data_IF_500605521382
#
_entry.id   IF_500605521382
#
_cell.length_a   1.000
_cell.length_b   1.000
_cell.length_c   1.000
_cell.angle_alpha   90.00
_cell.angle_beta   90.00
_cell.angle_gamma   90.00
#
_symmetry.space_group_name_H-M   'P 1'
#
loop_
_entity.id
_entity.type
_entity.pdbx_description
1 polymer ?
#
# COMPACT_ATOMS: atom_id res chain seq x y z
N UNK A 1 -17.42 -9.10 38.47
CA UNK A 1 -17.23 -7.81 38.64
C UNK A 1 -16.95 -7.61 36.81
N UNK A 2 -17.08 -8.41 36.08
CA UNK A 2 -16.45 -8.25 34.53
C UNK A 2 -17.15 -7.85 33.58
N UNK A 3 -18.54 -8.49 33.75
CA UNK A 3 -19.36 -8.34 33.21
C UNK A 3 -20.23 -7.16 32.64
N UNK A 4 -20.25 -6.39 33.87
CA UNK A 4 -20.86 -4.91 33.66
C UNK A 4 -20.19 -3.87 32.86
N UNK A 5 -18.51 -4.29 32.34
CA UNK A 5 -17.88 -3.50 32.11
C UNK A 5 -17.86 -3.73 30.39
N UNK A 6 -18.09 -4.81 29.73
CA UNK A 6 -18.10 -5.07 28.42
C UNK A 6 -19.45 -4.63 27.84
N UNK A 7 -20.79 -4.91 28.55
CA UNK A 7 -21.55 -4.06 28.50
C UNK A 7 -22.16 -2.91 27.85
N UNK A 8 -20.99 -1.63 28.91
CA UNK A 8 -21.42 -0.61 28.64
C UNK A 8 -20.01 0.35 27.01
N UNK A 9 -18.96 -0.67 26.60
CA UNK A 9 -18.07 -0.44 25.72
C UNK A 9 -19.07 -1.26 24.59
N UNK A 10 -20.21 -2.27 24.33
CA UNK A 10 -20.61 -2.74 23.55
C UNK A 10 -22.02 -1.42 23.11
N UNK A 11 -22.69 -1.08 23.86
CA UNK A 11 -23.50 0.08 23.97
C UNK A 11 -22.98 1.14 23.30
N UNK A 12 -22.04 2.06 23.71
CA UNK A 12 -21.59 2.88 22.74
C UNK A 12 -21.24 2.93 21.84
N UNK A 13 -21.33 1.78 21.31
CA UNK A 13 -20.76 1.27 19.62
C UNK A 13 -22.24 0.73 19.20
N UNK A 14 -23.49 -0.11 19.88
CA UNK A 14 -24.65 -0.06 19.34
C UNK A 14 -25.43 0.72 19.14
N UNK A 15 -25.47 1.67 19.88
CA UNK A 15 -26.65 2.76 20.51
C UNK A 15 -26.28 3.41 19.02
N UNK A 16 -25.49 4.48 18.17
CA UNK A 16 -24.95 4.90 16.75
C UNK A 16 -25.49 4.74 15.85
N UNK A 17 -25.30 2.69 15.85
CA UNK A 17 -25.63 2.09 14.45
C UNK A 17 -27.15 1.58 14.47
N UNK A 18 -27.86 1.55 15.99
CA UNK A 18 -29.04 1.36 16.21
C UNK A 18 -29.94 2.74 15.74
N UNK A 19 -29.59 3.70 16.34
CA UNK A 19 -30.17 4.94 15.96
C UNK A 19 -29.95 5.47 14.44
N UNK A 20 -28.89 5.21 13.79
CA UNK A 20 -29.08 5.27 11.65
C UNK A 20 -30.49 4.56 11.50
N UNK A 21 -30.14 3.12 12.01
CA UNK A 21 -31.31 2.13 11.26
C UNK A 21 -32.32 2.08 11.78
N UNK A 22 -32.91 3.24 12.99
CA UNK A 22 -33.83 3.55 13.03
C UNK A 22 -34.73 5.03 12.40
N UNK A 23 -33.30 5.34 11.64
CA UNK A 23 -33.68 6.90 11.08
C UNK A 23 -34.00 6.53 9.17
N UNK A 24 -33.71 5.40 8.85
CA UNK A 24 -33.85 4.89 7.74
C UNK A 24 -35.32 4.11 7.72
N UNK A 25 -36.04 5.04 7.29
CA UNK A 25 -37.31 4.44 6.67
C UNK A 25 -37.65 2.72 5.81
N UNK A 26 -38.21 2.36 6.83
CA UNK A 26 -39.05 0.86 6.11
C UNK A 26 -39.59 0.85 5.33
N UNK A 27 -39.36 1.46 3.73
CA UNK A 27 -40.43 1.48 2.73
C UNK A 27 -39.61 0.24 1.59
N UNK A 28 -39.75 -0.70 2.38
CA UNK A 28 -39.17 -2.06 1.32
C UNK A 28 -40.41 -2.16 0.13
N UNK A 29 -41.84 -1.17 0.17
CA UNK A 29 -42.91 -1.31 -0.75
C UNK A 29 -42.80 -0.21 -1.83
N UNK A 30 -41.78 0.94 -1.97
CA UNK A 30 -42.12 1.78 -2.99
C UNK A 30 -40.84 1.35 -4.37
N UNK A 31 -40.15 0.35 -4.08
CA UNK A 31 -39.18 -0.55 -4.63
C UNK A 31 -39.74 -0.68 -6.45
N UNK A 32 -41.14 -0.63 -6.60
CA UNK A 32 -41.60 -0.83 -7.62
C UNK A 32 -42.22 -0.24 -8.70
N UNK A 33 -41.80 1.35 -8.66
CA UNK A 33 -41.68 2.42 -9.52
C UNK A 33 -40.69 2.90 -9.88
N UNK A 34 -40.30 1.96 -10.66
CA UNK A 34 -39.29 2.15 -12.05
C UNK A 34 -38.72 3.15 -12.31
N UNK A 35 -37.86 3.94 -11.54
CA UNK A 35 -37.10 4.87 -12.05
C UNK A 35 -35.37 3.94 -12.38
N UNK A 36 -35.04 3.77 -13.60
CA UNK A 36 -34.06 3.42 -14.06
C UNK A 36 -32.46 3.95 -13.00
N UNK A 37 -31.49 3.12 -12.11
CA UNK A 37 -30.58 3.22 -11.37
C UNK A 37 -29.65 4.51 -11.92
N UNK A 38 -29.53 5.30 -11.40
CA UNK A 38 -28.70 6.32 -12.20
C UNK A 38 -27.30 5.69 -12.37
N UNK A 39 -26.82 4.94 -11.29
CA UNK A 39 -25.23 4.35 -11.13
C UNK A 39 -25.40 2.94 -12.05
N UNK A 40 -26.27 2.32 -12.54
CA UNK A 40 -25.99 1.24 -13.38
C UNK A 40 -25.51 1.35 -14.71
N UNK A 41 -24.74 0.38 -15.40
CA UNK A 41 -23.53 0.19 -16.25
C UNK A 41 -22.84 1.87 -16.63
N UNK A 42 -23.47 2.80 -15.19
CA UNK A 42 -22.42 4.01 -15.43
C UNK A 42 -20.94 4.02 -15.37
N UNK A 43 -20.42 5.43 -15.75
CA UNK A 43 -19.14 5.59 -15.56
C UNK A 43 -18.82 6.91 -14.11
N UNK A 44 -18.42 6.55 -13.31
CA UNK A 44 -17.82 7.15 -11.89
C UNK A 44 -16.68 7.84 -11.85
N UNK A 45 -16.60 8.78 -11.49
CA UNK A 45 -15.16 9.63 -11.66
C UNK A 45 -15.24 9.83 -9.80
N UNK A 46 -14.53 9.30 -9.14
CA UNK A 46 -14.17 9.67 -8.08
C UNK A 46 -13.02 10.52 -7.54
N UNK A 47 -13.02 11.16 -6.77
CA UNK A 47 -11.86 11.35 -5.69
C UNK A 47 -12.20 11.59 -4.38
N UNK A 48 -10.90 11.09 -3.97
CA UNK A 48 -11.01 10.67 -2.62
C UNK A 48 -9.53 12.05 -1.78
N UNK A 49 -10.25 12.72 -0.72
CA UNK A 49 -9.55 14.16 -0.60
C UNK A 49 -9.91 14.04 1.63
N UNK A 50 -9.05 12.99 1.82
CA UNK A 50 -8.99 12.73 2.98
C UNK A 50 -7.42 12.78 3.12
N UNK A 51 -7.24 13.70 4.88
CA UNK A 51 -5.90 14.08 5.18
C UNK A 51 -5.25 13.08 5.78
N UNK A 52 -4.22 12.63 5.17
CA UNK A 52 -3.34 11.52 5.55
C UNK A 52 -2.58 11.05 7.26
N UNK A 53 -2.71 12.57 7.54
CA UNK A 53 -1.65 12.13 8.86
C UNK A 53 -2.77 12.33 10.01
N UNK A 54 -4.14 12.62 10.32
CA UNK A 54 -4.98 12.17 11.46
C UNK A 54 -5.63 10.28 11.32
N UNK A 55 -5.24 10.33 9.58
CA UNK A 55 -6.17 8.96 9.60
C UNK A 55 -5.45 7.91 10.15
N UNK A 56 -4.45 8.02 10.25
CA UNK A 56 -3.23 6.49 11.18
C UNK A 56 -4.27 6.16 12.95
N UNK A 57 -4.30 7.81 13.20
CA UNK A 57 -5.42 7.55 14.64
C UNK A 57 -6.24 6.78 14.92
N UNK A 58 -7.17 7.20 13.53
CA UNK A 58 -8.43 6.87 13.35
C UNK A 58 -8.90 5.64 12.32
N UNK A 59 -7.70 5.04 11.52
CA UNK A 59 -8.09 3.75 10.55
C UNK A 59 -7.59 4.20 9.42
N UNK A 60 -7.82 2.74 8.21
CA UNK A 60 -7.38 3.52 6.88
C UNK A 60 -8.34 3.89 6.18
N UNK A 61 -8.90 5.04 6.20
CA UNK A 61 -9.93 5.60 6.01
C UNK A 61 -9.80 5.84 4.27
N UNK A 62 -8.89 6.01 3.77
CA UNK A 62 -8.84 6.55 2.49
C UNK A 62 -9.08 5.17 1.50
N UNK A 63 -7.95 3.87 2.73
CA UNK A 63 -8.28 2.31 2.10
C UNK A 63 -9.50 2.10 1.83
N UNK A 64 -10.52 2.62 2.91
CA UNK A 64 -11.98 1.97 3.32
C UNK A 64 -12.49 2.88 2.46
N UNK A 65 -12.52 3.86 1.87
CA UNK A 65 -13.21 4.93 1.29
C UNK A 65 -13.35 4.04 -0.02
N UNK A 66 -11.70 4.08 -0.32
CA UNK A 66 -11.39 3.09 -1.80
C UNK A 66 -12.05 1.92 -2.12
N UNK A 67 -11.84 0.91 -1.05
CA UNK A 67 -12.63 0.01 -1.21
C UNK A 67 -14.12 -0.27 -1.23
N UNK A 68 -15.02 0.75 -0.92
CA UNK A 68 -16.55 0.95 -0.76
C UNK A 68 -17.10 1.37 -1.81
N UNK A 69 -15.91 2.16 -2.36
CA UNK A 69 -16.45 3.39 -3.94
C UNK A 69 -16.50 1.73 -5.04
N UNK A 70 -15.32 1.21 -4.94
CA UNK A 70 -15.02 -0.45 -5.77
C UNK A 70 -16.27 -1.13 -5.44
N UNK A 71 -16.62 -1.24 -4.38
CA UNK A 71 -18.05 -2.72 -3.76
C UNK A 71 -19.14 -1.85 -4.45
N UNK A 72 -19.39 -0.32 -4.20
CA UNK A 72 -20.35 0.15 -4.86
C UNK A 72 -20.54 0.07 -6.32
N UNK A 73 -19.49 0.48 -7.20
CA UNK A 73 -19.03 0.73 -8.42
C UNK A 73 -19.69 -1.10 -9.02
N UNK A 74 -19.24 -2.03 -8.21
CA UNK A 74 -19.05 -3.48 -8.59
C UNK A 74 -21.34 -4.04 -8.33
N UNK A 75 -21.60 -3.45 -7.44
CA UNK A 75 -22.68 -4.01 -6.77
C UNK A 75 -23.75 -3.27 -8.22
N UNK A 76 -23.58 -1.92 -8.85
CA UNK A 76 -24.28 -1.45 -9.53
C UNK A 76 -23.69 -1.71 -11.06
N UNK A 77 -22.47 -2.76 -11.46
CA UNK A 77 -21.99 -3.26 -13.02
C UNK A 77 -21.51 -1.63 -13.56
N UNK A 78 -21.26 -0.80 -12.46
CA UNK A 78 -20.21 0.61 -13.22
C UNK A 78 -19.01 0.59 -13.23
N UNK A 79 -18.29 0.77 -13.91
CA UNK A 79 -16.85 1.23 -14.14
C UNK A 79 -16.89 2.30 -13.33
N UNK A 80 -15.42 2.12 -12.26
CA UNK A 80 -15.33 3.90 -11.28
C UNK A 80 -13.47 4.02 -12.07
N UNK A 81 -13.38 5.17 -11.68
CA UNK A 81 -12.10 5.67 -11.72
C UNK A 81 -12.00 6.60 -10.55
N UNK A 82 -11.31 6.23 -9.51
CA UNK A 82 -10.52 7.07 -8.13
C UNK A 82 -9.57 7.63 -8.57
N UNK A 83 -9.31 8.66 -7.99
CA UNK A 83 -8.13 9.29 -7.78
C UNK A 83 -7.89 10.12 -6.51
N UNK A 84 -6.72 10.40 -5.81
CA UNK A 84 -6.42 10.69 -4.81
C UNK A 84 -6.68 12.52 -5.24
N UNK A 85 -6.74 13.19 -4.30
CA UNK A 85 -6.67 14.11 -4.40
C UNK A 85 -5.22 15.04 -4.03
N UNK A 86 -4.89 16.04 -4.85
CA UNK A 86 -3.50 16.84 -4.95
C UNK A 86 -3.71 17.51 -3.75
N UNK A 87 -2.62 17.92 -2.72
CA UNK A 87 -2.82 18.91 -1.69
C UNK A 87 -2.96 20.31 -2.14
N UNK A 88 -4.06 20.78 -1.12
CA UNK A 88 -4.54 21.89 -1.30
C UNK A 88 -5.40 21.92 -2.55
N UNK A 89 -5.21 21.29 -3.26
CA UNK A 89 -6.82 21.04 -4.15
C UNK A 89 -8.23 21.15 -3.41
N UNK A 90 -8.97 22.11 -4.29
CA UNK A 90 -10.11 22.42 -4.21
C UNK A 90 -11.18 22.21 -5.32
N UNK A 91 -12.55 21.03 -5.03
CA UNK A 91 -12.93 20.42 -5.94
C UNK A 91 -14.30 20.63 -6.22
N UNK A 92 -14.86 21.63 -5.69
CA UNK A 92 -16.06 22.37 -5.91
C UNK A 92 -16.54 22.74 -7.01
N UNK A 93 -15.71 23.25 -8.14
CA UNK A 93 -15.99 23.22 -9.63
C UNK A 93 -15.85 21.95 -10.32
N UNK A 94 -15.42 21.22 -10.14
CA UNK A 94 -15.26 19.79 -10.49
C UNK A 94 -16.52 18.68 -10.56
N UNK A 95 -17.46 19.35 -9.20
CA UNK A 95 -18.48 18.74 -8.55
C UNK A 95 -19.42 19.50 -9.58
N UNK A 96 -19.17 20.66 -9.47
CA UNK A 96 -20.46 21.27 -9.80
C UNK A 96 -20.51 21.36 -11.57
N UNK A 97 -18.81 21.23 -12.19
CA UNK A 97 -19.08 20.83 -13.90
C UNK A 97 -19.64 19.55 -14.14
N UNK A 98 -19.63 18.65 -13.24
CA UNK A 98 -20.05 17.09 -13.92
C UNK A 98 -18.16 16.82 -13.47
N UNK A 99 -17.10 16.96 -13.78
CA UNK A 99 -15.84 16.65 -13.89
C UNK A 99 -15.66 15.32 -12.86
N UNK A 100 -16.48 15.43 -12.09
CA UNK A 100 -16.23 14.12 -10.99
C UNK A 100 -17.37 14.37 -10.54
N UNK A 101 -18.04 12.53 -10.20
CA UNK A 101 -18.92 12.21 -9.53
C UNK A 101 -19.50 12.24 -8.17
N UNK A 102 -18.37 11.79 -7.65
CA UNK A 102 -18.29 12.00 -5.80
C UNK A 102 -17.01 12.57 -5.16
N UNK A 103 -16.84 13.17 -4.66
CA UNK A 103 -16.17 13.40 -3.76
C UNK A 103 -16.26 13.23 -2.18
N UNK A 104 -15.11 12.34 -2.33
CA UNK A 104 -14.53 11.92 -0.49
C UNK A 104 -14.19 12.69 0.28
N UNK A 105 -14.49 13.69 1.15
CA UNK A 105 -14.00 14.41 2.02
C UNK A 105 -14.41 14.89 3.50
N UNK A 106 -13.60 14.80 4.22
CA UNK A 106 -14.34 15.19 5.84
C UNK A 106 -14.93 15.87 6.12
N UNK A 107 -16.18 15.75 7.18
CA UNK A 107 -17.51 16.35 7.37
C UNK A 107 -17.32 17.86 7.43
N UNK A 108 -15.95 17.69 7.51
CA UNK A 108 -16.04 19.49 7.74
C UNK A 108 -15.73 20.10 6.80
N UNK A 109 -15.38 19.41 5.73
CA UNK A 109 -15.28 20.34 4.13
C UNK A 109 -16.23 21.08 4.20
N UNK A 110 -16.17 21.88 3.58
CA UNK A 110 -16.87 23.73 3.05
C UNK A 110 -16.87 24.22 1.76
N UNK A 111 -18.04 22.85 0.85
CA UNK A 111 -17.80 23.10 -0.55
C UNK A 111 -19.33 23.86 -0.33
N UNK A 112 -19.80 24.50 -1.30
CA UNK A 112 -20.71 25.32 -1.57
C UNK A 112 -22.14 24.77 -0.98
N UNK A 113 -23.17 25.02 -0.04
CA UNK A 113 -24.09 24.84 -0.06
C UNK A 113 -24.98 23.88 -0.75
N UNK A 114 -24.69 24.25 -2.17
CA UNK A 114 -25.33 23.47 -2.86
C UNK A 114 -25.25 21.94 -2.72
N UNK A 115 -23.91 21.77 -2.28
CA UNK A 115 -23.96 20.04 -2.38
C UNK A 115 -24.28 18.96 -1.50
N UNK A 116 -24.73 17.87 -1.89
CA UNK A 116 -25.56 16.92 -0.53
C UNK A 116 -24.74 16.19 -0.17
N UNK A 117 -24.50 15.95 0.82
CA UNK A 117 -23.56 14.69 2.00
C UNK A 117 -24.43 13.61 1.92
N UNK A 118 -23.83 12.65 1.59
CA UNK A 118 -24.28 11.11 1.65
C UNK A 118 -23.45 11.15 2.84
N UNK A 119 -24.25 10.85 4.30
CA UNK A 119 -23.39 10.30 5.76
C UNK A 119 -23.46 9.10 5.36
N UNK A 120 -21.80 8.98 5.45
CA UNK A 120 -21.19 7.44 6.02
C UNK A 120 -21.65 8.04 7.61
N UNK A 121 -21.56 6.38 8.50
CA UNK A 121 -21.69 6.42 10.01
C UNK A 121 -20.51 6.28 10.24
N UNK A 122 -20.42 8.11 11.08
CA UNK A 122 -19.05 8.34 12.19
C UNK A 122 -17.61 8.02 11.63
N UNK A 123 -17.36 9.43 11.15
CA UNK A 123 -16.05 10.00 11.28
C UNK A 123 -15.32 9.41 9.97
N UNK A 124 -16.01 8.15 9.18
CA UNK A 124 -15.16 7.65 7.93
C UNK A 124 -14.84 8.26 6.65
N UNK A 125 -15.23 9.95 6.58
CA UNK A 125 -15.38 10.53 5.74
C UNK A 125 -17.04 10.45 5.20
N UNK A 126 -17.23 11.43 4.58
CA UNK A 126 -18.35 12.22 3.84
C UNK A 126 -18.31 11.87 2.74
N UNK A 127 -19.38 11.38 1.67
CA UNK A 127 -19.92 11.47 0.17
C UNK A 127 -20.46 12.43 -0.63
N UNK A 128 -19.66 13.23 -1.24
CA UNK A 128 -20.66 14.46 -1.57
C UNK A 128 -20.70 14.51 -3.22
N UNK A 129 -21.99 14.93 -3.56
CA UNK A 129 -22.58 14.75 -5.05
C UNK A 129 -23.17 15.92 -5.05
N UNK A 130 -22.68 16.14 -6.70
CA UNK A 130 -23.89 17.29 -7.11
C UNK A 130 -25.47 17.03 -6.49
N UNK A 131 -26.10 18.44 -6.59
CA UNK A 131 -27.43 18.06 -6.61
C UNK A 131 -28.43 17.62 -7.49
N UNK A 132 -28.24 15.81 -7.15
CA UNK A 132 -29.44 14.85 -7.64
C UNK A 132 -30.40 14.36 -6.72
N UNK A 133 -31.79 14.60 -7.50
CA UNK A 133 -32.26 13.41 -6.12
C UNK A 133 -32.23 11.90 -6.75
N UNK A 134 -32.10 11.57 -7.65
CA UNK A 134 -32.01 10.04 -8.21
C UNK A 134 -30.71 9.55 -7.93
N UNK A 135 -29.56 10.20 -7.65
CA UNK A 135 -28.23 9.76 -7.53
C UNK A 135 -28.42 9.65 -6.43
N UNK A 136 -28.93 10.22 -5.42
CA UNK A 136 -28.94 10.53 -4.17
C UNK A 136 -29.63 9.78 -3.40
N UNK A 137 -31.19 9.22 -3.52
CA UNK A 137 -31.75 8.20 -3.49
C UNK A 137 -30.89 6.84 -3.76
N UNK A 138 -30.39 6.91 -4.61
CA UNK A 138 -29.72 5.12 -5.14
C UNK A 138 -28.62 5.09 -4.23
N UNK A 139 -28.09 6.23 -4.06
CA UNK A 139 -26.68 5.98 -2.91
C UNK A 139 -27.32 5.96 -1.24
N UNK A 140 -28.09 6.75 -1.02
CA UNK A 140 -28.84 6.06 0.58
C UNK A 140 -29.26 4.93 0.16
N UNK A 141 -29.97 4.62 -0.96
CA UNK A 141 -30.97 3.05 -0.55
C UNK A 141 -29.71 2.32 -0.44
N UNK A 142 -28.35 1.85 -1.24
CA UNK A 142 -27.13 1.27 -1.48
C UNK A 142 -26.91 1.41 -0.27
N UNK A 143 -26.01 2.16 0.37
CA UNK A 143 -25.35 2.31 2.04
C UNK A 143 -26.28 1.83 2.86
N UNK A 144 -27.41 1.82 2.70
CA UNK A 144 -28.46 1.13 4.01
C UNK A 144 -28.60 -0.24 3.43
N UNK A 145 -28.02 -0.44 2.44
CA UNK A 145 -28.60 -2.11 2.61
C UNK A 145 -26.70 -2.44 2.30
N UNK A 146 -26.15 -2.00 2.26
CA UNK A 146 -24.28 -2.43 2.54
C UNK A 146 -24.66 -2.61 4.14
N UNK A 147 -24.76 -1.71 4.94
CA UNK A 147 -24.50 -1.87 6.14
C UNK A 147 -25.38 -3.08 7.07
N UNK A 148 -26.13 -3.47 6.06
CA UNK A 148 -27.12 -4.30 6.86
C UNK A 148 -26.44 -6.02 6.55
N UNK A 149 -25.80 -5.89 5.92
CA UNK A 149 -25.33 -7.15 5.20
C UNK A 149 -23.99 -7.83 5.81
N UNK A 150 -24.24 -9.11 5.96
CA UNK A 150 -23.75 -10.04 7.28
C UNK A 150 -22.31 -9.79 7.18
N UNK A 151 -21.63 -9.24 6.05
CA UNK A 151 -20.03 -9.33 5.71
C UNK A 151 -20.02 -7.68 6.65
N UNK A 152 -20.63 -7.17 6.46
CA UNK A 152 -20.43 -5.61 6.43
C UNK A 152 -19.29 -5.32 7.73
N UNK A 153 -19.56 -5.98 8.93
CA UNK A 153 -18.49 -6.04 10.42
C UNK A 153 -17.11 -6.30 10.06
N UNK A 154 -17.33 -7.43 8.98
CA UNK A 154 -15.96 -7.99 8.49
C UNK A 154 -15.35 -7.40 7.70
N UNK A 155 -16.07 -6.48 6.87
CA UNK A 155 -15.85 -5.37 6.01
C UNK A 155 -14.70 -4.32 7.11
N UNK A 156 -15.31 -3.81 7.67
CA UNK A 156 -15.33 -2.48 8.25
C UNK A 156 -14.04 -2.79 9.51
N UNK A 157 -13.98 -4.03 9.92
CA UNK A 157 -13.01 -4.42 10.84
C UNK A 157 -11.37 -4.77 9.93
N UNK A 158 -11.86 -5.22 8.90
CA UNK A 158 -10.23 -5.01 7.45
C UNK A 158 -9.55 -3.27 8.14
N UNK A 159 -9.99 -2.62 8.36
CA UNK A 159 -9.94 -0.72 7.93
C UNK A 159 -9.21 -0.50 9.32
N UNK A 160 -10.19 -1.15 10.31
CA UNK A 160 -10.57 -0.13 11.92
C UNK A 160 -9.97 -1.48 13.01
N UNK A 161 -9.75 -2.28 12.84
CA UNK A 161 -9.39 -3.27 13.60
C UNK A 161 -8.62 -4.46 13.33
N UNK A 162 -7.43 -3.55 12.56
CA UNK A 162 -6.19 -4.45 11.91
C UNK A 162 -4.81 -3.91 13.21
N UNK A 163 -4.18 -4.24 12.80
CA UNK A 163 -2.77 -3.65 13.03
C UNK A 163 -2.48 -2.94 12.77
N UNK A 164 -2.30 -1.69 14.26
CA UNK A 164 -2.06 0.23 13.99
C UNK A 164 -1.44 0.59 15.63
N UNK A 165 -0.20 0.40 15.90
CA UNK A 165 0.29 1.04 16.55
C UNK A 165 -0.11 2.07 17.40
N UNK A 166 -0.83 2.74 17.08
CA UNK A 166 -1.52 4.10 17.32
C UNK A 166 -3.00 3.68 17.91
N UNK A 167 -3.52 2.84 17.98
CA UNK A 167 -4.98 2.34 18.35
C UNK A 167 -4.73 0.85 19.41
N UNK A 168 -5.15 1.23 20.92
CA UNK A 168 -5.29 0.06 21.60
C UNK A 168 -6.74 -0.75 21.30
N UNK A 169 -6.58 -2.35 21.06
CA UNK A 169 -7.59 -2.80 21.02
C UNK A 169 -8.31 -3.73 19.51
N UNK A 170 -6.81 -3.55 19.17
CA UNK A 170 -6.68 -4.60 17.77
C UNK A 170 -7.58 -5.81 17.48
N UNK A 171 -7.93 -6.18 16.32
CA UNK A 171 -8.22 -8.10 16.41
C UNK A 171 -6.57 -8.37 16.28
N UNK A 172 -6.16 -9.14 17.03
CA UNK A 172 -5.28 -10.11 16.68
C UNK A 172 -5.25 -11.12 15.06
N UNK A 173 -6.01 -11.37 15.14
CA UNK A 173 -6.52 -12.13 13.66
C UNK A 173 -6.12 -11.30 12.38
N UNK A 174 -6.60 -10.09 12.43
CA UNK A 174 -5.94 -9.07 11.62
C UNK A 174 -4.94 -8.37 11.30
N UNK A 175 -4.38 -8.27 10.67
CA UNK A 175 -2.65 -7.83 10.21
C UNK A 175 -2.95 -6.95 9.89
N UNK A 176 -3.16 -6.74 8.29
CA UNK A 176 -3.56 -5.60 7.68
C UNK A 176 -5.12 -5.93 6.75
N UNK A 177 -5.05 -4.83 6.40
CA UNK A 177 -6.23 -4.75 5.41
C UNK A 177 -6.83 -5.44 4.52
N UNK A 178 -5.06 -6.12 3.86
CA UNK A 178 -5.07 -7.34 2.84
C UNK A 178 -4.78 -8.73 2.97
N UNK A 179 -4.27 -8.51 4.38
CA UNK A 179 -4.16 -10.29 4.44
C UNK A 179 -4.34 -11.36 3.79
N UNK A 180 -5.88 -11.43 2.89
CA UNK A 180 -5.89 -12.37 2.05
C UNK A 180 -4.79 -12.23 0.61
N UNK A 181 -4.99 -10.73 -0.17
CA UNK A 181 -4.03 -10.72 -0.59
C UNK A 181 -3.00 -10.79 -0.95
N UNK A 182 -1.99 -10.77 0.21
CA UNK A 182 -0.55 -11.20 0.93
C UNK A 182 -0.56 -12.81 0.80
N UNK A 183 -1.75 -13.68 1.63
CA UNK A 183 -1.25 -15.01 1.44
C UNK A 183 -1.31 -15.09 0.14
N UNK A 184 -2.22 -14.95 -0.73
CA UNK A 184 -2.53 -15.53 -2.08
C UNK A 184 -1.20 -15.45 -2.98
N UNK A 185 -0.50 -13.88 -2.88
CA UNK A 185 0.93 -13.24 -3.96
C UNK A 185 1.90 -13.97 -3.30
N UNK A 186 2.44 -14.10 -1.78
CA UNK A 186 3.19 -14.38 -1.26
C UNK A 186 3.88 -16.15 -1.49
N UNK A 187 2.34 -17.11 -1.81
CA UNK A 187 2.59 -18.05 -2.09
C UNK A 187 3.84 -18.82 -3.62
N UNK A 188 4.17 -17.59 -4.44
CA UNK A 188 4.60 -17.59 -6.10
C UNK A 188 6.05 -17.35 -5.55
N UNK A 189 6.11 -16.38 -4.49
CA UNK A 189 7.81 -16.60 -4.58
C UNK A 189 8.20 -16.72 -3.05
N UNK A 190 7.63 -18.02 -2.63
CA UNK A 190 8.09 -18.72 -1.78
C UNK A 190 8.18 -18.02 -0.32
N UNK A 191 7.41 -17.35 0.14
CA UNK A 191 7.62 -15.98 1.10
C UNK A 191 6.46 -16.35 2.27
N UNK A 192 6.78 -16.10 3.52
CA UNK A 192 5.42 -16.23 4.46
C UNK A 192 4.92 -14.88 4.37
N UNK A 193 4.12 -15.11 4.46
CA UNK A 193 2.87 -13.41 4.07
C UNK A 193 2.62 -12.57 4.96
N UNK A 194 3.54 -12.79 6.42
CA UNK A 194 4.12 -12.35 6.87
C UNK A 194 4.89 -11.37 6.88
N UNK A 195 6.04 -11.68 5.99
CA UNK A 195 7.35 -11.13 5.44
C UNK A 195 6.97 -10.22 4.20
N UNK A 196 6.20 -10.50 3.48
CA UNK A 196 5.61 -9.49 2.31
C UNK A 196 4.63 -8.05 3.52
N UNK A 197 3.95 -8.64 4.88
CA UNK A 197 3.38 -7.50 4.99
C UNK A 197 4.64 -6.86 6.34
N UNK A 198 5.45 -7.16 6.34
CA UNK A 198 6.60 -6.28 7.22
C UNK A 198 7.00 -5.51 5.82
N UNK A 199 7.15 -6.21 4.39
CA UNK A 199 7.69 -4.92 3.94
C UNK A 199 6.96 -4.16 3.41
N UNK A 200 5.61 -4.35 3.63
CA UNK A 200 4.57 -3.39 3.12
C UNK A 200 4.50 -2.49 4.23
N UNK A 201 4.91 -2.54 5.73
CA UNK A 201 4.57 -2.03 6.20
C UNK A 201 5.70 -0.85 6.54
N UNK A 202 6.95 -1.11 5.76
CA UNK A 202 8.21 -0.60 5.68
C UNK A 202 8.05 0.39 4.35
N UNK A 203 7.29 -0.12 3.47
CA UNK A 203 6.69 0.91 2.26
C UNK A 203 6.10 1.88 2.61
N UNK A 204 5.08 1.72 3.29
CA UNK A 204 3.84 2.57 3.53
C UNK A 204 3.06 2.91 4.41
N UNK A 205 2.97 2.03 5.65
CA UNK A 205 2.45 1.50 7.04
C UNK A 205 1.31 1.21 6.68
N UNK A 206 1.09 0.35 5.12
CA UNK A 206 -0.25 -0.31 5.02
C UNK A 206 -1.50 0.74 4.40
N UNK A 207 -0.67 1.79 3.68
CA UNK A 207 -1.67 2.68 3.01
C UNK A 207 -1.46 2.73 1.00
N UNK A 208 -2.63 3.01 0.96
CA UNK A 208 -3.04 2.32 -0.51
C UNK A 208 -1.74 4.44 -1.04
N UNK A 209 -2.27 5.30 -0.56
CA UNK A 209 -2.22 6.57 -0.38
C UNK A 209 -0.84 7.13 -0.64
N UNK A 210 0.04 6.35 -0.33
CA UNK A 210 1.60 7.05 0.31
C UNK A 210 2.51 7.38 -1.13
N UNK A 211 2.86 8.52 -0.99
CA UNK A 211 3.38 8.70 -3.03
C UNK A 211 4.38 9.30 -2.53
N UNK A 212 6.09 8.51 -2.97
CA UNK A 212 7.49 9.40 -2.59
C UNK A 212 8.06 10.08 -3.27
N UNK A 213 8.63 11.20 -3.25
CA UNK A 213 9.55 12.56 -3.69
C UNK A 213 9.70 11.77 -4.85
N UNK A 214 10.21 10.32 -5.05
CA UNK A 214 10.68 9.47 -6.25
C UNK A 214 9.91 8.68 -7.11
N UNK A 215 9.03 9.40 -7.08
CA UNK A 215 7.08 8.84 -7.83
C UNK A 215 6.80 7.45 -7.33
N UNK A 216 7.57 6.68 -6.06
CA UNK A 216 7.23 5.25 -6.12
C UNK A 216 5.82 5.60 -5.48
N UNK A 217 5.06 4.18 -5.60
CA UNK A 217 3.38 4.63 -5.44
C UNK A 217 2.98 3.44 -4.77
N UNK A 218 1.99 3.66 -3.93
CA UNK A 218 0.84 2.94 -3.36
C UNK A 218 1.59 2.00 -1.86
N UNK A 219 1.06 0.66 -1.82
CA UNK A 219 1.24 -0.21 -0.84
C UNK A 219 2.63 -0.73 -0.66
N UNK A 220 3.08 -0.63 -1.68
CA UNK A 220 4.58 -1.61 -2.03
C UNK A 220 5.11 -0.81 -2.25
N UNK A 221 4.91 0.59 -1.96
CA UNK A 221 6.37 1.95 -2.89
C UNK A 221 6.75 1.58 -4.32
N UNK A 222 5.67 1.21 -5.34
CA UNK A 222 6.26 0.50 -6.83
C UNK A 222 6.07 1.49 -7.75
N UNK A 223 7.51 1.57 -8.24
CA UNK A 223 8.20 3.04 -9.02
C UNK A 223 6.96 2.49 -10.58
N UNK A 224 6.54 3.70 -11.27
CA UNK A 224 5.44 3.60 -12.33
C UNK A 224 6.56 3.03 -13.43
N UNK A 225 7.64 3.42 -13.57
CA UNK A 225 8.47 2.55 -14.68
C UNK A 225 8.45 1.26 -14.51
N UNK A 226 8.55 0.72 -13.35
CA UNK A 226 8.67 -0.84 -13.22
C UNK A 226 7.45 -1.65 -13.41
N UNK A 227 6.33 -0.85 -12.72
CA UNK A 227 5.26 -1.33 -13.06
C UNK A 227 4.70 -1.34 -14.40
N UNK A 228 4.90 -0.63 -15.54
CA UNK A 228 5.13 -0.49 -16.75
C UNK A 228 5.77 -2.00 -17.71
N UNK A 229 6.81 -2.01 -17.08
CA UNK A 229 7.42 -3.66 -17.88
C UNK A 229 6.47 -4.98 -17.40
N UNK A 230 5.28 -5.18 -16.09
CA UNK A 230 4.85 -5.99 -15.84
C UNK A 230 3.09 -5.71 -16.55
N UNK A 231 2.99 -4.30 -17.47
CA UNK A 231 1.53 -4.20 -18.35
C UNK A 231 0.51 -3.54 -17.13
N UNK A 232 1.72 -3.48 -15.73
CA UNK A 232 0.51 -2.56 -14.45
C UNK A 232 0.65 -1.00 -14.57
N UNK A 233 -0.76 -0.48 -14.59
CA UNK A 233 -0.93 1.14 -14.60
C UNK A 233 -1.59 1.79 -13.66
N UNK A 234 -2.63 0.57 -12.56
CA UNK A 234 -2.73 1.31 -11.85
C UNK A 234 -2.29 0.87 -10.43
N UNK A 235 -1.38 1.92 -10.15
CA UNK A 235 -0.69 1.56 -8.30
C UNK A 235 -1.16 2.09 -7.57
N UNK A 236 -2.93 2.60 -7.23
CA UNK A 236 -3.59 3.01 -6.46
C UNK A 236 -4.19 1.81 -5.81
N UNK A 237 -4.69 0.85 -7.56
CA UNK A 237 -5.16 -0.24 -6.66
C UNK A 237 -4.33 -1.63 -6.32
N UNK A 238 -5.16 -1.94 -4.49
CA UNK A 238 -4.39 -2.43 -4.09
C UNK A 238 -3.62 -3.96 -4.40
N UNK A 239 -4.60 -4.81 -5.02
CA UNK A 239 -3.81 -6.04 -5.47
C UNK A 239 -3.12 -5.64 -6.90
N UNK A 240 -3.20 -4.63 -7.53
CA UNK A 240 -2.24 -4.47 -8.83
C UNK A 240 -1.25 -4.25 -8.49
N UNK A 241 -0.96 -3.57 -7.21
CA UNK A 241 0.09 -2.69 -6.82
C UNK A 241 0.87 -4.05 -5.75
N UNK A 242 0.66 -5.08 -5.02
CA UNK A 242 0.87 -6.30 -4.25
C UNK A 242 1.14 -7.14 -5.49
N UNK A 243 0.42 -7.49 -6.72
CA UNK A 243 0.66 -8.51 -7.79
C UNK A 243 1.94 -7.99 -8.28
N UNK A 244 2.20 -6.41 -8.69
CA UNK A 244 3.40 -5.96 -9.30
C UNK A 244 4.70 -5.75 -8.55
N UNK A 245 4.76 -5.84 -6.59
CA UNK A 245 5.86 -5.92 -6.30
C UNK A 245 6.11 -7.29 -6.23
N UNK A 246 5.30 -8.21 -6.15
CA UNK A 246 5.69 -9.67 -5.69
C UNK A 246 6.43 -10.22 -7.12
N UNK A 247 5.73 -9.88 -8.85
CA UNK A 247 6.08 -10.01 -9.78
C UNK A 247 8.13 -9.37 -9.88
N UNK A 248 8.34 -8.07 -9.10
CA UNK A 248 9.81 -7.52 -8.89
C UNK A 248 10.20 -8.58 -8.27
N UNK A 249 9.69 -9.03 -7.21
CA UNK A 249 10.24 -9.65 -6.31
C UNK A 249 11.19 -10.90 -6.46
N UNK A 250 10.08 -11.78 -7.40
CA UNK A 250 10.04 -12.85 -8.05
C UNK A 250 11.70 -12.90 -8.60
N UNK A 251 11.31 -11.40 -10.21
CA UNK A 251 12.95 -11.44 -11.28
C UNK A 251 13.81 -10.99 -9.74
N UNK A 252 14.02 -10.56 -8.59
CA UNK A 252 14.79 -9.91 -7.75
C UNK A 252 15.91 -11.11 -7.22
N UNK A 253 14.89 -12.44 -7.38
CA UNK A 253 15.42 -13.59 -6.53
C UNK A 253 16.10 -14.37 -7.55
N UNK A 254 15.27 -14.11 -8.91
CA UNK A 254 15.83 -15.41 -9.74
C UNK A 254 17.35 -14.58 -10.54
N UNK A 255 17.69 -12.96 -10.76
CA UNK A 255 18.83 -12.59 -10.40
C UNK A 255 20.20 -12.82 -9.96
N UNK A 256 18.96 -13.19 -8.27
CA UNK A 256 19.86 -13.38 -6.96
C UNK A 256 20.37 -14.88 -6.65
N UNK A 257 19.58 -15.68 -7.53
CA UNK A 257 19.77 -17.31 -7.55
C UNK A 257 21.07 -17.24 -8.85
N UNK A 258 21.09 -16.73 -10.46
CA UNK A 258 22.25 -16.52 -10.96
C UNK A 258 23.62 -16.07 -10.41
N UNK A 259 23.66 -15.46 -8.95
CA UNK A 259 24.80 -15.38 -8.12
C UNK A 259 25.21 -16.40 -7.05
N UNK A 260 24.40 -17.51 -7.10
CA UNK A 260 24.47 -18.81 -6.53
C UNK A 260 24.19 -18.29 -5.07
N UNK A 261 23.59 -17.62 -4.53
CA UNK A 261 22.24 -16.75 -3.36
C UNK A 261 21.21 -17.09 -3.20
N UNK A 262 21.30 -18.43 -2.08
CA UNK A 262 19.75 -19.32 -1.57
C UNK A 262 19.67 -19.06 -0.69
N UNK A 263 18.60 -20.20 -0.17
CA UNK A 263 17.66 -20.37 1.27
C UNK A 263 17.47 -19.20 1.72
N UNK A 264 17.99 -19.00 3.04
CA UNK A 264 17.64 -18.07 4.00
C UNK A 264 18.37 -16.83 3.77
N UNK A 265 19.09 -16.44 2.78
CA UNK A 265 20.27 -15.76 2.59
C UNK A 265 19.64 -15.13 1.53
N UNK A 266 18.68 -15.62 0.77
CA UNK A 266 18.06 -14.78 -0.84
C UNK A 266 17.29 -13.91 -0.24
N UNK A 267 16.22 -13.88 0.92
CA UNK A 267 15.50 -13.40 0.84
C UNK A 267 16.15 -11.91 1.79
N UNK A 268 17.29 -11.81 2.59
CA UNK A 268 18.03 -11.00 2.82
C UNK A 268 18.55 -9.65 1.64
N UNK A 269 19.25 -10.36 0.52
CA UNK A 269 19.80 -9.79 -1.12
C UNK A 269 18.61 -9.46 -1.58
N UNK A 270 17.26 -10.09 -1.05
CA UNK A 270 15.80 -9.42 -2.07
C UNK A 270 15.55 -8.61 -1.35
N UNK A 271 15.88 -8.28 -0.66
CA UNK A 271 14.96 -7.33 0.76
C UNK A 271 16.12 -5.88 -0.20
N UNK A 272 17.29 -6.40 -0.09
CA UNK A 272 18.54 -5.19 -0.25
C UNK A 272 18.10 -4.68 -1.59
N UNK A 273 18.08 -5.70 -2.85
CA UNK A 273 17.90 -5.13 -3.91
C UNK A 273 16.52 -4.81 -4.38
N UNK A 274 15.30 -4.54 -3.68
CA UNK A 274 14.05 -4.32 -4.04
C UNK A 274 14.15 -3.02 -3.14
N UNK A 275 15.07 -2.32 -2.48
CA UNK A 275 15.38 -0.89 -1.33
C UNK A 275 16.42 -0.33 -2.69
N UNK A 276 17.60 -0.40 -2.66
CA UNK A 276 18.38 -0.50 -3.53
C UNK A 276 18.86 -0.14 -5.01
N UNK A 277 17.68 -1.36 -5.55
CA UNK A 277 17.90 -1.41 -6.98
C UNK A 277 18.54 -2.68 -6.84
N UNK A 278 18.28 -3.48 -8.22
CA UNK A 278 18.92 -4.73 -8.46
C UNK A 278 20.69 -4.52 -9.08
N UNK A 279 20.53 -4.06 -9.80
CA UNK A 279 22.14 -3.30 -10.20
C UNK A 279 23.05 -2.82 -9.08
N UNK A 280 22.90 -1.84 -8.50
CA UNK A 280 23.79 -1.88 -6.96
C UNK A 280 24.06 -2.51 -6.32
N UNK A 281 22.92 -4.07 -6.32
CA UNK A 281 23.19 -5.28 -5.44
C UNK A 281 23.95 -5.88 -6.02
N UNK A 282 23.67 -6.15 -7.08
CA UNK A 282 24.66 -7.10 -8.09
C UNK A 282 25.86 -6.43 -8.77
N UNK A 283 26.18 -5.42 -9.07
CA UNK A 283 27.32 -4.25 -8.90
C UNK A 283 28.40 -4.57 -7.68
N UNK A 284 27.97 -4.60 -6.38
CA UNK A 284 28.35 -4.59 -5.33
C UNK A 284 28.71 -6.05 -4.86
N UNK A 285 28.00 -7.24 -5.52
CA UNK A 285 28.04 -8.76 -4.92
C UNK A 285 29.59 -8.64 -6.30
N UNK A 286 29.63 -8.42 -7.37
CA UNK A 286 30.80 -8.89 -8.05
C UNK A 286 32.21 -8.37 -7.90
N UNK A 287 31.36 -6.85 -7.07
CA UNK A 287 32.92 -6.44 -6.56
C UNK A 287 33.24 -6.98 -5.50
N UNK A 288 32.62 -7.32 -4.79
CA UNK A 288 33.09 -8.22 -3.34
C UNK A 288 33.59 -9.55 -3.45
N UNK A 289 33.06 -10.22 -4.79
CA UNK A 289 33.67 -11.49 -5.16
C UNK A 289 35.05 -11.09 -6.06
N UNK A 290 35.28 -10.06 -6.51
CA UNK A 290 36.90 -9.71 -7.25
C UNK A 290 37.61 -9.50 -5.98
N UNK A 291 37.16 -9.13 -4.71
CA UNK A 291 38.36 -9.22 -3.65
C UNK A 291 37.85 -10.35 -2.43
N UNK A 292 37.65 -11.04 -3.15
CA UNK A 292 37.49 -12.62 -2.15
C UNK A 292 36.86 -12.57 -1.22
N UNK A 293 35.57 -11.54 -1.16
CA UNK A 293 34.51 -11.45 0.00
C UNK A 293 33.84 -12.99 -0.42
N UNK A 294 33.16 -13.76 0.58
CA UNK A 294 32.62 -14.65 0.39
C UNK A 294 30.55 -13.85 0.56
N UNK A 295 30.31 -13.48 -0.44
CA UNK A 295 29.05 -13.43 -0.48
C UNK A 295 28.05 -14.49 -0.49
N UNK A 296 28.36 -15.87 -0.18
CA UNK A 296 27.19 -16.23 0.04
C UNK A 296 26.33 -15.85 1.41
N UNK A 297 26.71 -15.47 2.06
CA UNK A 297 26.78 -15.23 4.28
C UNK A 297 26.55 -13.71 3.71
N UNK A 298 25.42 -13.40 3.81
CA UNK A 298 24.62 -11.82 4.39
C UNK A 298 25.69 -10.99 4.68
N UNK A 299 26.03 -11.74 6.15
CA UNK A 299 26.73 -11.01 7.45
C UNK A 299 28.43 -10.48 6.53
N UNK A 300 28.87 -11.60 5.81
CA UNK A 300 30.11 -10.72 5.32
C UNK A 300 30.21 -9.66 4.27
N UNK A 301 28.52 -10.06 3.11
CA UNK A 301 28.29 -9.08 2.03
C UNK A 301 28.25 -7.67 2.59
N UNK A 302 27.09 -7.23 3.78
CA UNK A 302 26.87 -6.45 4.54
C UNK A 302 27.68 -5.76 5.48
N UNK A 303 28.85 -6.38 5.94
CA UNK A 303 30.32 -6.15 6.31
C UNK A 303 31.24 -5.33 5.35
N UNK A 304 31.14 -5.63 4.28
CA UNK A 304 31.69 -5.02 2.69
C UNK A 304 31.06 -4.15 2.16
N UNK A 305 29.94 -3.78 2.28
CA UNK A 305 28.41 -3.42 1.65
C UNK A 305 28.60 -1.69 2.46
N UNK A 306 29.25 -1.78 3.66
CA UNK A 306 28.68 -0.50 4.77
C UNK A 306 30.68 -0.66 4.59
N UNK A 307 31.51 -1.04 4.60
CA UNK A 307 32.84 -0.30 4.82
C UNK A 307 33.35 0.39 3.94
N UNK A 308 35.01 0.17 3.62
CA UNK A 308 35.78 1.75 3.02
C UNK A 308 34.84 1.72 1.56
N UNK A 309 34.38 2.69 1.67
CA UNK A 309 33.76 3.18 0.05
C UNK A 309 33.83 4.68 -0.06
N UNK A 310 33.98 5.45 -1.17
CA UNK A 310 33.10 6.71 -0.77
C UNK A 310 32.16 7.19 -0.26
N UNK A 311 32.52 7.85 0.43
CA UNK A 311 31.20 8.49 1.11
C UNK A 311 29.60 8.09 0.80
N UNK A 312 29.43 8.36 -0.46
CA UNK A 312 27.98 8.45 -0.95
C UNK A 312 27.33 6.80 -1.15
N UNK A 313 28.45 5.85 -1.66
CA UNK A 313 28.10 4.61 -2.10
C UNK A 313 28.14 4.11 -0.29
N UNK A 314 28.76 4.47 0.77
CA UNK A 314 29.20 3.51 2.27
C UNK A 314 27.59 4.31 2.62
N UNK A 315 27.39 5.36 2.37
CA UNK A 315 25.98 5.88 3.37
C UNK A 315 24.49 5.16 2.37
N UNK A 316 24.58 4.52 1.36
CA UNK A 316 23.68 3.68 1.01
C UNK A 316 23.25 2.42 1.50
N UNK A 317 24.61 2.08 1.10
CA UNK A 317 25.36 0.96 1.93
C UNK A 317 24.44 0.65 3.71
N UNK A 318 24.95 1.56 4.22
CA UNK A 318 24.29 2.12 5.43
C UNK A 318 22.86 1.90 5.28
N UNK A 319 22.08 2.15 4.76
CA UNK A 319 20.36 2.85 4.61
C UNK A 319 20.17 1.14 4.27
N UNK A 320 20.51 0.39 3.40
CA UNK A 320 19.96 -1.12 2.55
C UNK A 320 20.53 -1.87 4.08
N UNK A 321 21.21 -2.02 4.40
CA UNK A 321 21.71 -2.90 5.43
C UNK A 321 20.62 -2.74 7.01
N UNK A 322 19.92 -1.45 6.92
CA UNK A 322 19.24 -0.81 8.04
C UNK A 322 17.68 -0.99 7.72
N UNK A 323 17.47 -0.90 6.54
CA UNK A 323 16.52 -1.37 5.75
C UNK A 323 16.51 -2.64 5.92
N UNK A 324 17.36 -3.85 5.68
CA UNK A 324 16.68 -5.10 5.55
C UNK A 324 16.79 -5.28 7.26
N UNK A 325 17.56 -5.34 8.32
CA UNK A 325 17.57 -5.53 9.42
C UNK A 325 16.07 -4.76 10.18
N UNK A 326 15.73 -3.63 9.54
CA UNK A 326 13.86 -2.99 9.95
C UNK A 326 12.99 -4.07 9.72
N UNK A 327 13.11 -4.24 8.42
CA UNK A 327 11.86 -5.29 7.39
C UNK A 327 11.60 -6.63 8.83
N UNK A 328 12.89 -7.42 8.84
CA UNK A 328 13.31 -8.58 9.52
C UNK A 328 12.21 -8.48 11.02
N UNK A 329 13.04 -7.07 11.54
CA UNK A 329 12.78 -7.03 12.67
C UNK A 329 10.83 -6.85 13.11
N UNK A 330 10.48 -6.59 12.19
CA UNK A 330 9.08 -6.02 12.07
C UNK A 330 8.55 -7.47 11.74
N UNK A 331 9.24 -8.17 10.68
CA UNK A 331 8.48 -9.64 10.20
C UNK A 331 8.91 -10.70 11.93
N UNK A 332 9.89 -10.41 12.70
CA UNK A 332 9.37 -11.22 13.68
C UNK A 332 8.67 -11.02 15.03
N UNK A 333 8.02 -9.46 14.75
CA UNK A 333 6.66 -8.68 15.19
C UNK A 333 5.71 -9.78 14.98
N UNK A 334 5.09 -9.65 13.84
CA UNK A 334 4.38 -10.09 13.21
C UNK A 334 3.69 -11.85 13.21
N UNK A 335 5.38 -12.25 13.31
CA UNK A 335 4.89 -13.62 13.79
C UNK A 335 4.96 -13.87 15.17
N UNK A 336 4.51 -13.07 16.00
CA UNK A 336 4.73 -13.04 17.60
C UNK A 336 5.98 -13.22 18.18
N UNK A 337 7.61 -13.50 17.25
CA UNK A 337 8.39 -13.63 18.06
C UNK A 337 8.85 -12.99 18.88
N UNK A 338 8.79 -11.58 18.61
CA UNK A 338 8.69 -10.69 19.41
C UNK A 338 7.73 -9.98 20.02
N UNK A 339 7.48 -10.21 21.82
CA UNK A 339 6.20 -9.89 22.01
C UNK A 339 5.60 -8.21 22.04
N UNK A 340 4.82 -8.09 21.83
CA UNK A 340 4.39 -6.26 21.82
C UNK A 340 4.15 -5.88 22.71
N UNK A 341 4.68 -4.57 22.41
CA UNK A 341 4.73 -3.79 23.34
C UNK A 341 6.26 -3.98 24.51
N UNK A 342 6.75 -4.85 24.09
CA UNK A 342 8.43 -5.22 24.89
C UNK A 342 9.06 -4.17 24.46
N UNK A 343 10.46 -4.35 25.36
CA UNK A 343 11.37 -3.13 24.28
C UNK A 343 11.97 -3.42 23.64
N UNK A 344 11.76 -4.35 22.74
CA UNK A 344 12.36 -5.20 21.53
C UNK A 344 11.67 -4.39 20.47
N UNK A 345 10.30 -4.24 20.56
CA UNK A 345 9.73 -3.58 19.51
C UNK A 345 9.93 -2.97 19.62
N UNK A 346 9.84 -1.55 20.65
CA UNK A 346 10.37 -0.01 20.64
C UNK A 346 11.58 0.21 20.68
N UNK A 347 12.43 -0.86 20.51
CA UNK A 347 13.81 -0.74 19.42
C UNK A 347 13.61 -0.76 18.32
N UNK A 348 12.94 -1.49 17.62
CA UNK A 348 12.65 -1.72 16.13
C UNK A 348 12.09 -0.40 15.27
N UNK A 349 11.01 -0.06 16.53
CA UNK A 349 10.31 1.03 16.25
C UNK A 349 11.34 2.23 15.89
N UNK A 350 12.49 2.26 16.98
CA UNK A 350 13.16 3.40 16.93
C UNK A 350 14.36 3.52 15.58
N UNK A 351 14.65 2.33 15.45
CA UNK A 351 15.11 2.03 14.57
C UNK A 351 14.64 2.53 12.76
N UNK A 352 12.89 1.89 12.66
CA UNK A 352 12.35 2.76 11.67
C UNK A 352 12.20 4.05 11.62
N UNK A 353 12.23 4.32 12.69
CA UNK A 353 12.19 6.02 12.70
C UNK A 353 13.35 6.98 12.18
N UNK A 354 14.74 6.05 12.52
CA UNK A 354 16.32 6.59 11.75
C UNK A 354 16.13 6.23 10.61
N UNK A 355 15.83 5.63 10.17
CA UNK A 355 16.15 5.25 8.49
C UNK A 355 15.12 5.75 7.99
N UNK A 356 13.72 5.79 8.37
CA UNK A 356 13.07 7.49 7.59
C UNK A 356 13.63 8.20 7.72
N UNK A 357 14.22 9.16 8.70
CA UNK A 357 15.13 10.16 8.94
C UNK A 357 16.23 10.67 8.12
N UNK A 358 16.87 8.98 7.92
CA UNK A 358 18.34 8.97 7.28
C UNK A 358 17.34 9.52 5.64
N UNK A 359 16.62 8.59 5.43
CA UNK A 359 15.93 9.01 3.87
C UNK A 359 15.32 9.98 3.51
N UNK A 360 14.92 10.42 4.57
CA UNK A 360 14.17 11.92 4.32
C UNK A 360 15.31 12.57 4.33
N UNK A 361 16.32 13.16 5.30
CA UNK A 361 17.85 13.81 5.14
C UNK A 361 18.44 13.97 3.24
N UNK A 362 18.92 12.63 3.25
CA UNK A 362 19.16 12.47 2.03
C UNK A 362 18.73 12.53 0.59
N UNK A 363 16.99 12.93 0.37
CA UNK A 363 16.07 13.40 -0.46
C UNK A 363 16.56 15.27 -0.59
N UNK A 364 16.66 15.79 0.68
CA UNK A 364 16.64 17.30 0.73
C UNK A 364 18.43 17.64 -0.39
N UNK A 365 19.47 16.94 0.02
CA UNK A 365 20.80 17.05 -0.60
C UNK A 365 21.16 16.46 -1.87
N UNK A 366 20.95 15.00 -2.16
CA UNK A 366 21.52 14.55 -3.25
C UNK A 366 20.95 14.59 -4.69
N UNK A 367 20.19 15.50 -4.90
CA UNK A 367 19.55 15.74 -6.47
C UNK A 367 20.30 16.57 -6.65
N UNK A 368 21.36 16.75 -6.72
CA UNK A 368 22.35 17.09 -7.75
C UNK A 368 22.52 16.34 -9.50
N UNK A 369 21.98 15.93 -10.14
CA UNK A 369 21.85 15.47 -11.23
C UNK A 369 22.27 14.17 -11.04
N UNK A 370 21.00 12.86 -11.14
CA UNK A 370 21.16 11.64 -11.67
C UNK A 370 19.95 11.35 -12.61
N UNK A 371 20.32 11.67 -13.73
CA UNK A 371 19.57 11.58 -14.69
C UNK A 371 18.60 10.22 -14.85
N UNK A 372 16.76 10.37 -14.77
CA UNK A 372 16.75 8.78 -14.98
C UNK A 372 16.57 8.53 -16.12
N UNK A 373 17.03 9.16 -17.08
CA UNK A 373 17.73 8.16 -18.92
C UNK A 373 18.82 7.23 -18.17
N UNK A 374 19.50 6.77 -18.10
CA UNK A 374 20.92 6.38 -17.80
C UNK A 374 20.70 5.00 -17.53
N UNK A 375 19.19 4.24 -17.02
CA UNK A 375 18.72 3.02 -16.46
C UNK A 375 18.33 2.54 -17.81
N UNK A 376 18.16 3.58 -18.86
CA UNK A 376 17.52 2.63 -20.30
C UNK A 376 18.43 2.29 -21.09
N UNK A 377 19.39 3.11 -21.10
CA UNK A 377 21.19 2.77 -21.50
C UNK A 377 21.79 1.72 -20.97
N UNK A 378 21.73 1.52 -19.89
CA UNK A 378 22.47 0.19 -18.91
C UNK A 378 21.54 -1.49 -19.63
N UNK A 379 20.43 -1.27 -19.54
CA UNK A 379 19.58 -2.17 -19.60
C UNK A 379 19.62 -2.74 -21.70
N UNK A 380 19.65 -1.81 -22.33
CA UNK A 380 20.29 -2.32 -23.42
C UNK A 380 21.82 -2.80 -23.99
N UNK A 381 22.57 -2.05 -23.09
CA UNK A 381 24.08 -3.17 -22.59
C UNK A 381 24.40 -4.40 -22.72
N UNK A 382 23.34 -4.28 -21.43
CA UNK A 382 23.37 -5.60 -20.95
C UNK A 382 22.71 -6.43 -21.98
N UNK A 383 21.51 -6.35 -22.86
CA UNK A 383 20.90 -7.01 -23.26
C UNK A 383 21.55 -7.42 -24.99
N UNK A 384 22.71 -6.54 -24.94
CA UNK A 384 23.64 -6.38 -26.31
C UNK A 384 25.01 -7.60 -25.28
N UNK A 385 25.76 -7.58 -24.67
CA UNK A 385 26.32 -7.78 -23.89
C UNK A 385 25.67 -9.75 -24.11
N UNK A 386 24.48 -10.25 -23.13
CA UNK A 386 24.10 -11.30 -23.29
C UNK A 386 24.01 -12.00 -24.96
N UNK A 387 23.65 -11.05 -25.92
CA UNK A 387 23.08 -11.31 -27.62
C UNK A 387 24.91 -11.82 -28.02
N UNK A 388 25.89 -11.39 -27.49
CA UNK A 388 26.98 -11.19 -27.89
C UNK A 388 28.02 -12.15 -27.10
N UNK A 389 27.36 -12.71 -26.02
CA UNK A 389 28.06 -13.89 -25.41
C UNK A 389 27.23 -15.32 -25.88
N UNK A 390 26.22 -14.98 -26.59
CA UNK A 390 25.49 -15.98 -27.08
C UNK A 390 25.79 -16.62 -28.32
N UNK A 391 26.41 -15.41 -29.03
CA UNK A 391 27.27 -15.40 -30.52
C UNK A 391 28.30 -16.29 -30.28
N UNK A 392 29.43 -16.18 -29.13
CA UNK A 392 31.11 -16.54 -28.64
C UNK A 392 30.91 -18.12 -28.17
N UNK A 393 29.28 -18.61 -27.82
CA UNK A 393 29.17 -20.00 -27.55
C UNK A 393 28.60 -21.10 -28.72
N UNK A 394 28.68 -20.09 -29.52
CA UNK A 394 27.99 -21.34 -30.84
C UNK A 394 29.28 -21.18 -31.69
N UNK A 395 30.71 -20.77 -31.73
CA UNK A 395 31.65 -21.23 -32.61
C UNK A 395 32.82 -22.31 -32.00
N UNK A 396 32.62 -22.45 -30.71
CA UNK A 396 33.63 -23.49 -30.27
C UNK A 396 32.89 -24.79 -30.05
N UNK A 397 32.05 -25.19 -30.82
CA UNK A 397 31.12 -26.56 -31.32
C UNK A 397 31.13 -26.88 -32.67
N UNK A 398 32.38 -26.08 -33.48
CA UNK A 398 32.37 -27.15 -34.98
C UNK A 398 33.84 -27.41 -35.04
#
# INVERSE_FOLDING_TARGET
MGLKRVTKKFLRFLIPTLIVLALIPLSVGELSQSGKNPYENAQIRCVIALDSIETLRTGYLTDYNYELLKQFASDNSARIRITLAEDGADYSDSLLCDSIDILVAPASWQGEATFRKVMMTDSTGTWFIKPDRKKMKSLDLWLGRFVRMENYFSFYNRFFACYNPYRKGRDKRILTPYDDLLKEYSKSIGWDWKLLASLMWNESRFKISVKSKRGAQGLMQVMPASAAKFGITDLLDPEENIKCSVLILSRLQDILKGYGIEGAELTKYTLAAYNAGSGNITDAISTARSKKVDVSRWSNFAEYFTGERNDALRFEGLETIAYVRVVLGRYDIFRGVVPQNSAQEKEIELEEQQVEQMIDSLGSDSLGGIDPGNEETRDEEQEQDDKIRDSVGKEDSR
#
